data_IF_135052724425
#
_entry.id   IF_135052724425
#
_cell.length_a   1.000
_cell.length_b   1.000
_cell.length_c   1.000
_cell.angle_alpha   90.00
_cell.angle_beta   90.00
_cell.angle_gamma   90.00
#
_symmetry.space_group_name_H-M   'P 1'
#
loop_
_entity.id
_entity.type
_entity.pdbx_description
1 polymer ?
#
# COMPACT_ATOMS: atom_id res chain seq x y z
N UNK A 1 4.52 -20.14 -1.20
CA UNK A 1 4.05 -18.93 -0.44
C UNK A 1 4.87 -18.03 -0.97
N UNK A 2 5.64 -17.08 -1.87
CA UNK A 2 5.98 -15.96 -2.12
C UNK A 2 5.63 -14.60 -2.59
N UNK A 3 5.95 -13.47 -1.42
CA UNK A 3 5.16 -12.46 -1.30
C UNK A 3 6.43 -11.19 -1.43
N UNK A 4 6.06 -10.87 -2.79
CA UNK A 4 6.65 -9.19 -3.18
C UNK A 4 5.84 -7.82 -3.16
N UNK A 5 6.81 -7.17 -2.51
CA UNK A 5 5.94 -5.53 -2.62
C UNK A 5 7.02 -5.43 -4.17
N UNK A 6 6.38 -5.61 -5.20
CA UNK A 6 6.49 -4.86 -6.22
C UNK A 6 6.69 -3.00 -6.30
N UNK A 7 5.84 -2.71 -5.45
CA UNK A 7 6.03 -1.32 -5.22
C UNK A 7 5.63 -0.71 -3.74
N UNK A 8 6.75 -0.03 -3.19
CA UNK A 8 6.08 1.05 -2.13
C UNK A 8 6.82 1.97 -1.77
N UNK A 9 5.97 2.75 -1.29
CA UNK A 9 6.15 4.17 -0.77
C UNK A 9 5.79 4.77 0.10
N UNK A 10 6.81 5.19 1.33
CA UNK A 10 6.06 6.27 2.65
C UNK A 10 5.25 7.89 1.90
N UNK A 11 4.00 8.24 2.31
CA UNK A 11 4.01 9.30 2.39
C UNK A 11 3.40 10.08 4.06
N UNK A 12 3.50 11.40 3.38
CA UNK A 12 2.64 12.22 4.65
C UNK A 12 1.28 11.94 4.43
N UNK A 13 0.36 11.66 5.43
CA UNK A 13 -0.85 11.53 5.45
C UNK A 13 -1.94 11.79 6.85
N UNK A 14 -3.50 11.58 6.43
CA UNK A 14 -4.04 12.22 7.68
C UNK A 14 -5.07 10.57 7.83
N UNK A 15 -5.10 10.27 8.96
CA UNK A 15 -6.40 9.55 9.10
C UNK A 15 -6.82 9.58 10.15
N UNK A 16 -7.26 9.10 11.16
CA UNK A 16 -8.10 9.39 12.44
C UNK A 16 -9.10 7.60 12.79
N UNK A 17 -8.42 6.76 13.17
CA UNK A 17 -9.13 5.65 13.37
C UNK A 17 -8.51 5.06 15.22
N UNK A 18 -9.44 5.32 16.00
CA UNK A 18 -9.82 4.65 17.30
C UNK A 18 -9.09 6.01 18.64
N UNK A 19 -9.27 7.03 18.04
CA UNK A 19 -8.92 8.22 18.27
C UNK A 19 -7.83 8.67 18.15
N UNK A 20 -6.75 8.08 17.32
CA UNK A 20 -5.50 8.01 17.17
C UNK A 20 -5.32 9.02 15.72
N UNK A 21 -4.91 10.11 15.86
CA UNK A 21 -3.89 10.58 14.83
C UNK A 21 -3.07 9.91 14.35
N UNK A 22 -3.26 9.71 12.95
CA UNK A 22 -1.99 8.93 11.85
C UNK A 22 -1.15 10.50 10.79
N UNK A 23 -0.25 9.93 10.98
CA UNK A 23 0.49 11.68 9.78
C UNK A 23 0.82 11.17 8.84
N UNK A 24 1.41 9.71 8.54
CA UNK A 24 2.21 8.99 7.38
C UNK A 24 1.26 8.04 7.11
N UNK A 25 1.72 7.35 5.65
CA UNK A 25 0.84 6.11 5.26
C UNK A 25 2.34 5.19 4.44
N UNK A 26 2.20 4.05 4.58
CA UNK A 26 2.78 3.03 3.33
C UNK A 26 1.93 2.54 2.05
N UNK A 27 2.10 3.06 1.41
CA UNK A 27 1.70 2.32 0.05
C UNK A 27 2.19 1.36 -0.85
N UNK A 28 1.65 0.07 -1.05
CA UNK A 28 2.22 -1.10 -1.51
C UNK A 28 1.15 -1.37 -2.79
N UNK A 29 2.46 -2.15 -3.79
CA UNK A 29 1.43 -2.91 -4.36
C UNK A 29 1.90 -4.38 -4.52
N UNK A 30 1.36 -4.95 -4.04
CA UNK A 30 1.71 -6.55 -3.21
C UNK A 30 1.30 -7.51 -4.38
N UNK A 31 2.26 -8.46 -4.85
CA UNK A 31 2.09 -9.66 -5.40
C UNK A 31 2.32 -10.97 -4.79
N UNK A 32 1.21 -12.04 -4.25
CA UNK A 32 1.46 -12.78 -4.24
C UNK A 32 1.16 -14.26 -4.67
N UNK A 33 2.23 -15.34 -5.05
CA UNK A 33 2.12 -15.81 -5.77
C UNK A 33 1.84 -17.25 -4.92
N UNK A 34 1.14 -18.68 -4.95
CA UNK A 34 0.97 -19.30 -4.41
C UNK A 34 -0.06 -20.76 -5.07
N UNK A 35 0.88 -21.64 -5.05
CA UNK A 35 -0.06 -22.81 -5.78
C UNK A 35 -0.15 -22.63 -7.10
N UNK A 36 0.47 -22.17 -7.77
CA UNK A 36 0.00 -21.63 -9.26
C UNK A 36 -0.46 -20.42 -9.30
N UNK A 37 -1.35 -19.36 -8.46
CA UNK A 37 -2.25 -18.69 -8.51
C UNK A 37 -1.24 -17.22 -8.21
N UNK A 38 -1.42 -16.58 -8.88
CA UNK A 38 -0.86 -15.09 -8.57
C UNK A 38 -2.33 -14.38 -8.07
N UNK A 39 -1.69 -13.26 -7.54
CA UNK A 39 -2.60 -12.33 -6.48
C UNK A 39 -2.09 -10.96 -6.82
N UNK A 40 -2.79 -10.05 -7.14
CA UNK A 40 -2.20 -8.45 -6.53
C UNK A 40 -3.18 -7.75 -5.84
N UNK A 41 -2.25 -6.68 -5.38
CA UNK A 41 -3.02 -6.55 -3.97
C UNK A 41 -2.16 -4.73 -4.40
N UNK A 42 -3.51 -4.11 -3.98
CA UNK A 42 -3.21 -2.51 -3.76
C UNK A 42 -3.34 -2.63 -2.04
N UNK A 43 -2.46 -1.78 -1.24
CA UNK A 43 -2.72 -1.95 -0.14
C UNK A 43 -1.93 -0.48 0.79
N UNK A 44 -2.76 0.04 1.76
CA UNK A 44 -2.08 1.61 2.53
C UNK A 44 -2.04 0.92 4.38
N UNK A 45 -1.33 1.63 4.78
CA UNK A 45 -1.27 1.35 5.99
C UNK A 45 -0.77 3.02 6.65
N UNK A 46 -1.89 2.94 7.55
CA UNK A 46 -1.55 4.35 8.30
C UNK A 46 -0.90 4.51 9.47
N UNK A 47 0.08 5.52 9.83
CA UNK A 47 1.04 5.16 10.91
C UNK A 47 0.52 6.38 11.79
N UNK A 48 0.53 6.55 13.59
CA UNK A 48 0.74 7.55 14.05
C UNK A 48 2.28 8.42 14.21
N UNK A 49 3.11 7.70 13.58
CA UNK A 49 4.42 8.51 13.86
C UNK A 49 4.53 9.31 12.50
N UNK A 50 5.83 10.06 12.95
CA UNK A 50 5.68 11.50 12.11
C UNK A 50 7.57 11.35 11.44
N UNK A 51 8.48 10.18 11.63
CA UNK A 51 9.41 10.10 11.42
C UNK A 51 9.62 8.24 11.65
N UNK A 52 11.07 7.44 10.34
CA UNK A 52 11.16 6.54 10.22
C UNK A 52 11.39 5.62 11.34
N UNK A 53 11.64 6.56 12.44
CA UNK A 53 12.40 5.58 13.49
C UNK A 53 11.44 4.71 14.31
N UNK A 54 10.17 5.16 14.12
CA UNK A 54 8.98 4.74 14.63
C UNK A 54 8.17 3.95 14.63
N UNK A 55 8.13 3.58 13.08
CA UNK A 55 7.60 2.88 12.25
C UNK A 55 7.43 1.38 12.93
N UNK A 56 8.41 1.06 14.05
CA UNK A 56 8.61 -0.66 14.38
C UNK A 56 7.07 -0.82 15.19
N UNK A 57 5.95 -0.11 15.60
CA UNK A 57 4.86 0.25 16.70
C UNK A 57 3.95 -0.21 16.13
N UNK A 58 3.21 -1.50 16.23
CA UNK A 58 2.15 -2.46 16.13
C UNK A 58 0.86 -2.23 16.28
N UNK A 59 0.21 -1.02 16.15
CA UNK A 59 -0.91 -0.45 16.02
C UNK A 59 -1.46 0.23 14.19
N UNK A 60 -1.12 -0.68 13.82
CA UNK A 60 -1.16 -0.17 12.34
C UNK A 60 -2.54 -0.45 11.39
N UNK A 61 -2.90 0.99 11.27
CA UNK A 61 -4.53 0.64 10.25
C UNK A 61 -4.17 -0.19 8.67
N UNK A 62 -4.20 -1.40 8.52
CA UNK A 62 -3.91 -1.96 7.27
C UNK A 62 -5.31 -1.91 6.21
N UNK A 63 -4.75 -1.96 5.31
CA UNK A 63 -6.26 -2.03 4.52
C UNK A 63 -5.97 -2.14 2.78
N UNK A 64 -6.51 -3.09 2.56
CA UNK A 64 -6.45 -3.72 1.15
C UNK A 64 -7.07 -3.98 0.05
N UNK A 65 -7.19 -4.00 -1.08
CA UNK A 65 -7.94 -4.28 -2.37
C UNK A 65 -7.10 -5.12 -3.02
N UNK A 66 -8.00 -6.44 -3.50
CA UNK A 66 -7.66 -7.19 -4.66
C UNK A 66 -7.96 -6.62 -5.58
N UNK A 67 -6.77 -6.58 -6.70
CA UNK A 67 -6.76 -6.05 -7.96
C UNK A 67 -6.90 -7.68 -8.70
N UNK A 68 -6.50 -8.48 -8.79
CA UNK A 68 -6.46 -9.45 -9.65
C UNK A 68 -6.56 -10.75 -8.76
N UNK A 69 -6.85 -11.68 -9.36
CA UNK A 69 -6.26 -13.14 -8.87
C UNK A 69 -6.38 -14.38 -9.76
N UNK A 70 -5.82 -14.87 -10.38
CA UNK A 70 -5.75 -16.00 -11.43
C UNK A 70 -4.72 -16.92 -11.44
N UNK A 71 -4.91 -18.21 -11.92
CA UNK A 71 -3.83 -19.21 -12.45
C UNK A 71 -2.68 -18.30 -13.10
N UNK A 72 -1.49 -18.33 -12.99
CA UNK A 72 -0.12 -18.70 -13.61
C UNK A 72 0.95 -17.43 -12.84
N UNK A 73 1.45 -16.76 -13.50
CA UNK A 73 2.76 -16.12 -12.61
C UNK A 73 2.68 -14.37 -13.02
N UNK A 74 3.76 -14.03 -11.98
CA UNK A 74 3.97 -12.65 -12.15
C UNK A 74 4.16 -11.89 -13.12
N UNK A 75 3.73 -10.89 -13.85
CA UNK A 75 4.04 -10.22 -15.19
C UNK A 75 4.17 -8.76 -15.21
N UNK A 76 5.16 -8.17 -15.37
CA UNK A 76 5.73 -7.03 -15.71
C UNK A 76 4.67 -6.12 -16.15
N UNK A 77 4.12 -6.20 -17.37
CA UNK A 77 3.56 -5.55 -18.32
C UNK A 77 1.77 -5.22 -17.31
N UNK A 78 1.62 -6.56 -16.58
CA UNK A 78 -0.17 -6.18 -15.94
C UNK A 78 0.62 -5.26 -14.49
N UNK A 79 1.88 -4.83 -13.79
CA UNK A 79 2.38 -4.27 -12.66
C UNK A 79 2.20 -2.83 -13.44
N UNK A 80 3.03 -2.69 -14.75
CA UNK A 80 2.70 -1.58 -15.14
C UNK A 80 1.60 -0.99 -14.85
N UNK A 81 0.42 -1.65 -15.66
CA UNK A 81 -1.39 -1.11 -16.01
C UNK A 81 -1.97 -0.83 -14.30
N UNK A 82 -1.42 -1.65 -13.17
CA UNK A 82 -1.78 -1.48 -11.93
C UNK A 82 -0.70 -0.07 -11.07
N UNK A 83 0.44 -0.12 -11.58
CA UNK A 83 1.04 1.56 -11.40
C UNK A 83 0.06 2.61 -12.01
N UNK A 84 -0.27 2.51 -12.80
CA UNK A 84 -1.11 3.66 -13.75
C UNK A 84 -2.22 4.11 -12.86
N UNK A 85 -2.89 2.69 -12.18
CA UNK A 85 -4.31 3.26 -11.83
C UNK A 85 -3.74 3.18 -9.83
N UNK A 86 -3.09 2.90 -9.67
CA UNK A 86 -2.62 2.59 -8.58
C UNK A 86 -3.01 3.49 -7.13
N UNK A 87 -2.84 5.11 -7.80
CA UNK A 87 -2.89 5.95 -6.84
C UNK A 87 -4.50 6.10 -6.25
N UNK A 88 -5.35 6.12 -7.59
CA UNK A 88 -7.06 5.67 -7.58
C UNK A 88 -7.76 4.75 -6.76
N UNK A 89 -6.71 3.61 -6.71
CA UNK A 89 -7.01 2.29 -5.69
C UNK A 89 -6.79 2.88 -4.40
N UNK A 90 -5.28 2.96 -4.07
CA UNK A 90 -4.88 4.05 -2.38
C UNK A 90 -5.90 5.02 -2.11
N UNK A 91 -6.64 5.72 -2.84
CA UNK A 91 -7.26 6.87 -2.85
C UNK A 91 -8.62 6.39 -2.60
N UNK A 92 -8.65 5.38 -2.69
CA UNK A 92 -10.46 4.57 -2.74
C UNK A 92 -10.50 4.13 -1.62
N UNK A 93 -9.23 3.26 -1.20
CA UNK A 93 -8.69 2.49 0.07
C UNK A 93 -8.51 3.59 1.78
N UNK A 94 -7.99 4.91 1.49
CA UNK A 94 -7.68 5.80 2.64
C UNK A 94 -9.01 6.31 2.71
N UNK A 95 -9.92 6.66 1.16
CA UNK A 95 -11.14 7.59 2.08
C UNK A 95 -12.18 6.55 2.83
N UNK A 96 -12.09 4.97 2.40
CA UNK A 96 -12.79 4.25 3.07
C UNK A 96 -12.26 4.15 4.74
N UNK A 97 -11.28 4.52 4.93
CA UNK A 97 -10.31 4.60 6.41
C UNK A 97 -10.89 6.01 6.29
N UNK A 98 -11.66 6.97 6.35
CA UNK A 98 -11.81 8.55 6.77
C UNK A 98 -10.42 9.43 6.37
N UNK A 99 -9.21 8.53 5.53
CA UNK A 99 -7.95 9.26 5.58
C UNK A 99 -7.43 9.57 4.16
N UNK A 100 -6.70 9.73 4.12
CA UNK A 100 -6.13 10.64 2.58
C UNK A 100 -4.49 10.31 3.15
N UNK A 101 -4.17 10.26 1.43
CA UNK A 101 -2.71 10.43 1.21
C UNK A 101 -1.73 11.37 0.26
N UNK A 102 -0.92 11.91 1.00
CA UNK A 102 -0.52 13.51 0.22
C UNK A 102 0.75 12.87 -0.66
N UNK A 103 -0.22 12.88 -2.14
CA UNK A 103 1.24 12.42 -3.08
C UNK A 103 2.08 13.02 -3.14
N UNK A 104 2.13 14.56 -2.88
CA UNK A 104 3.19 15.40 -3.42
C UNK A 104 4.14 15.79 -2.14
N UNK A 105 3.94 14.95 -1.05
CA UNK A 105 4.67 14.78 -0.12
C UNK A 105 5.17 13.67 0.44
N UNK A 106 6.25 12.89 -0.79
CA UNK A 106 6.77 11.50 -0.08
C UNK A 106 7.78 11.91 1.66
N UNK A 107 7.61 10.77 1.90
CA UNK A 107 8.51 10.53 2.98
C UNK A 107 10.20 9.78 2.81
N UNK A 108 9.51 8.84 1.77
CA UNK A 108 10.85 7.65 1.11
C UNK A 108 10.77 7.93 -0.38
N UNK A 109 11.97 7.68 -0.68
CA UNK A 109 11.80 7.33 -2.56
C UNK A 109 11.04 6.17 -2.78
N UNK A 110 10.70 6.10 -3.80
CA UNK A 110 9.89 4.57 -4.21
C UNK A 110 10.90 3.11 -4.42
N UNK A 111 10.77 1.94 -3.60
CA UNK A 111 11.16 1.52 -3.66
C UNK A 111 10.35 0.00 -4.75
N UNK A 112 10.80 -0.75 -5.86
CA UNK A 112 10.97 -1.75 -6.78
C UNK A 112 11.39 -2.90 -6.65
N UNK A 113 10.65 -3.87 -6.67
CA UNK A 113 11.05 -5.32 -6.95
C UNK A 113 10.64 -5.99 -8.71
#
# INVERSE_FOLDING_TARGET
MATINVYEQYFNAECKSNGIKRHAALVMLISDSDAGTIKYEAAVTFFPHNSEDDFAVSYDEYYTKELYKAAGRRSKKREKQFLEEFRSYIDELARAAGGKVFWDKPLRDARFA
#
